data_IF_848572084898
#
_entry.id   IF_848572084898
#
_cell.length_a   1.000
_cell.length_b   1.000
_cell.length_c   1.000
_cell.angle_alpha   90.00
_cell.angle_beta   90.00
_cell.angle_gamma   90.00
#
_symmetry.space_group_name_H-M   'P 1'
#
loop_
_entity.id
_entity.type
_entity.pdbx_description
1 polymer ?
#
# COMPACT_ATOMS: atom_id res chain seq x y z
N UNK A 1 -46.25 10.73 3.71
CA UNK A 1 -45.13 9.28 3.59
C UNK A 1 -44.33 9.90 4.93
N UNK A 2 -44.67 8.18 5.79
CA UNK A 2 -43.96 8.28 6.87
C UNK A 2 -43.52 6.60 6.68
N UNK A 3 -42.28 6.19 7.66
CA UNK A 3 -41.47 5.28 7.42
C UNK A 3 -40.45 5.04 6.55
N UNK A 4 -39.05 5.95 6.84
CA UNK A 4 -37.75 5.32 6.86
C UNK A 4 -37.16 5.84 7.82
N UNK A 5 -37.09 6.38 9.22
CA UNK A 5 -36.67 7.44 10.14
C UNK A 5 -36.91 6.27 11.41
N UNK A 6 -37.39 5.20 11.58
CA UNK A 6 -37.50 4.35 12.52
C UNK A 6 -37.04 3.27 12.79
N UNK A 7 -36.22 3.02 11.60
CA UNK A 7 -34.53 2.41 11.94
C UNK A 7 -34.20 2.68 12.28
N UNK A 8 -33.64 3.69 12.23
CA UNK A 8 -32.00 4.15 13.36
C UNK A 8 -31.81 4.24 14.96
N UNK A 9 -33.78 4.11 15.53
CA UNK A 9 -33.78 4.21 17.16
C UNK A 9 -33.51 2.69 17.41
N UNK A 10 -33.87 1.68 16.86
CA UNK A 10 -33.52 0.42 17.49
C UNK A 10 -32.54 0.19 17.41
N UNK A 11 -31.18 0.20 17.20
CA UNK A 11 -29.98 0.47 17.37
C UNK A 11 -28.95 0.63 18.45
N UNK A 12 -30.01 1.77 19.26
CA UNK A 12 -29.28 2.61 20.79
C UNK A 12 -29.79 1.32 21.80
N UNK A 13 -30.77 0.89 21.69
CA UNK A 13 -31.31 -0.47 23.01
C UNK A 13 -30.66 -1.70 23.21
N UNK A 14 -29.17 -1.76 22.58
CA UNK A 14 -28.98 -3.13 22.63
C UNK A 14 -27.57 -3.12 23.64
N UNK A 15 -27.49 -1.81 23.62
CA UNK A 15 -25.66 -1.26 24.43
C UNK A 15 -26.28 -1.13 26.03
N UNK A 16 -27.01 -1.72 26.61
CA UNK A 16 -27.72 -1.85 27.98
C UNK A 16 -28.24 -2.71 28.57
N UNK A 17 -28.27 -4.16 28.51
CA UNK A 17 -28.57 -5.13 29.40
C UNK A 17 -26.77 -5.40 29.54
N UNK A 18 -26.46 -5.61 30.89
CA UNK A 18 -26.72 -5.70 31.94
C UNK A 18 -26.63 -5.65 32.75
N UNK A 19 -27.50 -5.20 33.85
CA UNK A 19 -26.83 -4.56 35.63
C UNK A 19 -28.41 -4.48 35.89
N UNK A 20 -28.44 -5.38 37.01
CA UNK A 20 -29.74 -5.83 38.05
C UNK A 20 -29.42 -7.13 38.45
N UNK A 21 -29.37 -7.63 39.50
CA UNK A 21 -29.60 -7.03 40.97
C UNK A 21 -29.23 -8.41 42.07
N UNK A 22 -28.69 -7.65 43.06
CA UNK A 22 -28.43 -8.38 44.59
C UNK A 22 -29.39 -9.19 44.57
N UNK A 23 -29.46 -10.17 46.18
CA UNK A 23 -28.76 -10.66 46.74
C UNK A 23 -28.94 -11.96 47.35
N UNK A 24 -28.29 -12.86 48.11
CA UNK A 24 -28.31 -13.46 49.02
C UNK A 24 -28.79 -15.42 48.92
N UNK A 25 -27.82 -15.86 48.89
CA UNK A 25 -27.68 -17.04 49.77
C UNK A 25 -26.25 -18.22 50.08
N UNK A 26 -26.10 -18.35 51.05
CA UNK A 26 -24.48 -18.84 51.35
C UNK A 26 -25.06 -20.68 50.81
N UNK A 27 -23.90 -21.37 50.70
CA UNK A 27 -23.05 -22.67 50.91
C UNK A 27 -22.48 -23.07 50.11
N UNK A 28 -21.11 -22.90 50.53
CA UNK A 28 -20.10 -24.35 50.37
C UNK A 28 -20.61 -25.45 49.43
N UNK A 29 -19.75 -25.48 48.62
CA UNK A 29 -19.11 -26.76 48.07
C UNK A 29 -17.66 -26.89 47.23
N UNK A 30 -16.63 -27.17 47.46
CA UNK A 30 -14.86 -27.34 46.87
C UNK A 30 -15.07 -28.33 45.63
N UNK A 31 -14.66 -27.75 44.40
CA UNK A 31 -13.76 -28.83 43.81
C UNK A 31 -13.66 -28.21 42.24
N UNK A 32 -12.30 -27.45 41.92
CA UNK A 32 -11.58 -27.18 40.63
C UNK A 32 -11.59 -26.19 40.62
N UNK A 33 -10.64 -25.19 40.70
CA UNK A 33 -9.75 -24.49 39.79
C UNK A 33 -9.46 -24.88 38.55
N UNK A 34 -10.32 -25.05 37.85
CA UNK A 34 -10.04 -24.90 35.97
C UNK A 34 -9.26 -23.64 35.59
N UNK A 35 -8.11 -23.57 35.75
CA UNK A 35 -7.73 -22.00 35.26
C UNK A 35 -7.73 -21.84 33.49
N UNK A 36 -9.25 -21.03 33.72
CA UNK A 36 -9.73 -20.55 32.55
C UNK A 36 -8.47 -19.60 31.92
N UNK A 37 -7.26 -18.97 32.26
CA UNK A 37 -6.64 -18.02 32.37
C UNK A 37 -5.23 -18.55 31.23
N UNK A 38 -5.57 -19.93 30.48
CA UNK A 38 -4.63 -20.36 29.56
C UNK A 38 -5.11 -20.99 28.17
N UNK A 39 -6.63 -20.21 28.11
CA UNK A 39 -7.41 -20.78 27.06
C UNK A 39 -7.55 -18.82 26.14
N UNK A 40 -7.15 -17.83 26.86
CA UNK A 40 -7.44 -16.65 26.25
C UNK A 40 -5.76 -15.80 25.79
N UNK A 41 -4.76 -17.11 26.18
CA UNK A 41 -3.62 -17.04 24.97
C UNK A 41 -4.10 -17.26 23.37
N UNK A 42 -4.87 -17.14 22.97
CA UNK A 42 -5.33 -17.34 21.55
C UNK A 42 -4.13 -16.16 21.03
N UNK A 43 -3.29 -16.98 20.31
CA UNK A 43 -1.87 -16.50 19.91
C UNK A 43 -2.29 -15.41 18.80
N UNK A 44 -2.35 -14.02 19.45
CA UNK A 44 -2.67 -13.00 18.59
C UNK A 44 -1.16 -13.03 17.57
N UNK A 45 -1.38 -13.54 16.53
CA UNK A 45 -0.48 -13.79 15.74
C UNK A 45 0.08 -12.81 15.29
N UNK A 46 1.40 -12.21 15.69
CA UNK A 46 2.35 -11.16 15.50
C UNK A 46 1.76 -11.40 13.99
N UNK A 47 1.45 -9.77 13.26
CA UNK A 47 1.04 -9.83 12.05
C UNK A 47 2.94 -9.72 11.88
N UNK A 48 3.35 -10.69 10.74
CA UNK A 48 4.34 -10.37 10.10
C UNK A 48 4.19 -10.40 8.62
N UNK A 49 5.51 -9.89 8.07
CA UNK A 49 5.64 -9.60 6.99
C UNK A 49 5.83 -11.44 6.35
N UNK A 50 5.42 -12.06 5.24
CA UNK A 50 6.26 -13.16 4.89
C UNK A 50 7.90 -12.28 3.90
N UNK A 51 8.75 -13.32 3.59
CA UNK A 51 9.90 -12.88 2.65
C UNK A 51 9.46 -12.13 1.32
N UNK A 52 8.26 -12.67 0.91
CA UNK A 52 8.01 -12.14 -0.43
C UNK A 52 7.24 -10.62 -0.14
N UNK A 53 6.19 -10.49 0.56
CA UNK A 53 5.62 -9.28 0.78
C UNK A 53 6.51 -8.35 1.55
N UNK A 54 7.66 -8.71 2.61
CA UNK A 54 9.01 -8.03 2.46
C UNK A 54 9.89 -7.36 1.57
N UNK A 55 10.09 -7.99 0.70
CA UNK A 55 10.75 -8.01 -0.96
C UNK A 55 9.86 -7.13 -1.72
N UNK A 56 8.85 -7.02 -1.66
CA UNK A 56 7.81 -6.35 -2.94
C UNK A 56 7.30 -5.17 -1.93
N UNK A 57 7.25 -5.31 -0.98
CA UNK A 57 7.32 -3.80 -0.30
C UNK A 57 8.58 -3.54 -0.16
N UNK A 58 9.72 -3.56 0.19
CA UNK A 58 10.73 -2.75 0.12
C UNK A 58 11.06 -2.27 -1.54
N UNK A 59 10.87 -3.42 -2.61
CA UNK A 59 11.22 -2.94 -3.73
C UNK A 59 10.11 -1.63 -4.33
N UNK A 60 8.77 -1.58 -3.47
CA UNK A 60 8.40 -0.63 -3.97
C UNK A 60 8.19 0.82 -3.66
N UNK A 61 8.64 0.77 -2.12
CA UNK A 61 9.41 1.52 -1.35
C UNK A 61 10.72 2.31 -2.06
N UNK A 62 11.22 1.86 -2.47
CA UNK A 62 12.22 1.87 -3.16
C UNK A 62 12.54 2.27 -4.46
N UNK A 63 11.94 1.42 -5.36
CA UNK A 63 11.32 2.44 -6.46
C UNK A 63 10.45 4.13 -6.62
N UNK A 64 9.49 4.06 -5.62
CA UNK A 64 8.78 5.53 -5.31
C UNK A 64 9.92 6.28 -4.47
N UNK A 65 11.07 6.11 -3.75
CA UNK A 65 11.75 7.17 -3.02
C UNK A 65 12.96 7.07 -4.33
N UNK A 66 13.24 6.33 -5.08
CA UNK A 66 14.24 7.25 -6.18
C UNK A 66 13.30 7.49 -7.09
N UNK A 67 12.15 7.65 -8.03
CA UNK A 67 11.57 7.94 -8.59
C UNK A 67 11.70 9.69 -7.71
N UNK A 68 10.95 9.88 -7.07
CA UNK A 68 11.02 11.24 -6.08
C UNK A 68 12.29 12.06 -6.05
N UNK A 69 13.17 11.12 -5.67
CA UNK A 69 14.79 11.53 -5.52
C UNK A 69 15.22 12.29 -7.15
N UNK A 70 15.07 11.70 -7.90
CA UNK A 70 15.79 11.59 -9.37
C UNK A 70 14.43 12.97 -10.22
N UNK A 71 13.54 12.70 -10.12
CA UNK A 71 12.32 13.19 -10.99
C UNK A 71 11.42 13.93 -10.46
N UNK A 72 11.52 14.38 -8.64
CA UNK A 72 11.05 16.03 -8.01
C UNK A 72 10.56 16.95 -9.07
N UNK A 73 11.21 17.62 -9.51
CA UNK A 73 11.32 18.66 -10.71
C UNK A 73 10.21 18.64 -11.70
N UNK A 74 9.89 16.94 -12.05
CA UNK A 74 8.70 16.65 -13.00
C UNK A 74 7.82 16.16 -12.51
N UNK A 75 7.31 16.20 -11.16
CA UNK A 75 6.42 15.58 -10.63
C UNK A 75 5.38 16.81 -9.72
N UNK A 76 4.31 17.01 -10.32
CA UNK A 76 3.71 17.99 -9.77
C UNK A 76 3.25 17.59 -8.10
N UNK A 77 3.25 16.60 -7.70
CA UNK A 77 3.00 16.56 -6.51
C UNK A 77 4.27 16.10 -5.14
N UNK A 78 5.33 16.04 -5.79
CA UNK A 78 6.92 15.90 -5.36
C UNK A 78 7.55 16.94 -5.82
N UNK A 79 7.59 17.99 -5.92
CA UNK A 79 8.68 19.43 -6.12
C UNK A 79 9.78 19.54 -5.33
N UNK A 80 10.42 19.95 -5.69
CA UNK A 80 11.76 20.07 -4.90
C UNK A 80 11.13 20.85 -3.23
N UNK A 81 10.20 21.80 -3.10
CA UNK A 81 9.62 22.25 -2.00
C UNK A 81 8.87 21.03 -0.91
N UNK A 82 8.34 19.62 -2.03
CA UNK A 82 7.02 19.16 -1.43
C UNK A 82 8.03 17.68 -0.95
N UNK A 83 9.72 17.76 -1.31
CA UNK A 83 10.04 16.88 -0.96
C UNK A 83 10.27 15.81 0.09
N UNK A 84 10.30 16.76 1.19
CA UNK A 84 10.42 16.49 2.37
C UNK A 84 9.01 15.45 2.97
N UNK A 85 7.63 15.71 2.17
CA UNK A 85 6.56 14.89 2.85
C UNK A 85 6.66 13.66 1.87
N UNK A 86 7.23 13.55 0.64
CA UNK A 86 7.10 12.43 -0.10
C UNK A 86 7.83 11.73 0.68
N UNK A 87 9.51 12.00 1.09
CA UNK A 87 10.05 10.50 1.69
C UNK A 87 9.39 10.68 3.08
N UNK A 88 9.11 11.29 3.91
CA UNK A 88 8.26 11.04 5.16
C UNK A 88 7.50 10.34 4.95
N UNK A 89 6.29 9.95 4.02
CA UNK A 89 5.40 9.54 4.01
C UNK A 89 5.67 8.02 4.09
N UNK A 90 7.18 7.31 3.31
CA UNK A 90 7.55 6.54 3.54
C UNK A 90 8.02 5.56 4.41
N UNK A 91 8.81 6.42 5.82
CA UNK A 91 9.23 6.56 6.99
C UNK A 91 7.98 6.62 7.60
N UNK A 92 6.77 7.10 7.42
CA UNK A 92 5.54 6.57 8.50
C UNK A 92 5.15 5.39 7.85
N UNK A 93 5.17 5.03 6.78
CA UNK A 93 4.62 3.60 6.36
C UNK A 93 5.68 2.52 6.70
N UNK A 94 6.92 2.62 7.20
CA UNK A 94 7.26 1.60 7.42
C UNK A 94 7.25 1.37 9.38
N UNK A 95 6.46 1.90 9.68
CA UNK A 95 5.93 1.81 11.16
C UNK A 95 4.40 0.95 11.49
N UNK A 96 3.91 0.41 10.26
CA UNK A 96 2.46 0.03 10.31
C UNK A 96 2.61 -1.33 9.11
N UNK A 97 3.12 -2.44 10.14
CA UNK A 97 3.22 -3.86 9.36
C UNK A 97 1.86 -4.12 8.54
N UNK A 98 0.91 -3.76 8.97
CA UNK A 98 -0.52 -4.51 8.50
C UNK A 98 -0.43 -3.43 6.72
N UNK A 99 0.03 -2.27 6.89
CA UNK A 99 -0.13 -1.60 5.55
C UNK A 99 0.93 -1.88 4.80
N UNK A 100 2.21 -2.11 5.61
CA UNK A 100 2.83 -2.80 4.40
C UNK A 100 2.65 -4.34 3.96
N UNK A 101 1.81 -5.19 4.63
CA UNK A 101 1.26 -6.26 4.14
C UNK A 101 0.42 -6.12 2.82
N UNK A 102 -1.00 -4.86 2.81
CA UNK A 102 -1.92 -5.09 1.68
C UNK A 102 -1.07 -4.35 0.94
N UNK A 103 -0.11 -3.21 1.10
CA UNK A 103 0.46 -2.44 -0.15
C UNK A 103 1.37 -3.62 -0.68
N UNK A 104 2.62 -4.27 -0.35
CA UNK A 104 2.87 -5.95 -0.68
C UNK A 104 1.73 -6.62 -1.58
N UNK A 105 0.95 -7.18 -1.06
CA UNK A 105 -0.22 -7.21 -2.38
C UNK A 105 -0.89 -6.92 -3.19
N UNK A 106 -1.27 -5.18 -2.81
CA UNK A 106 -1.69 -4.55 -3.62
C UNK A 106 -0.90 -4.71 -5.24
N UNK A 107 0.51 -4.60 -4.69
CA UNK A 107 1.90 -4.09 -5.98
C UNK A 107 2.12 -5.32 -6.55
N UNK A 108 1.62 -6.79 -6.15
CA UNK A 108 1.79 -7.93 -6.90
C UNK A 108 1.63 -8.28 -8.42
N UNK A 109 0.67 -7.12 -8.99
CA UNK A 109 0.51 -7.50 -10.23
C UNK A 109 1.50 -6.43 -10.96
N UNK A 110 1.67 -5.22 -10.33
CA UNK A 110 2.54 -4.50 -11.29
C UNK A 110 4.23 -5.06 -10.89
N UNK A 111 4.38 -5.98 -9.80
CA UNK A 111 5.87 -6.46 -9.45
C UNK A 111 5.94 -7.60 -10.40
N UNK A 112 5.14 -8.43 -10.70
CA UNK A 112 5.41 -9.81 -11.39
C UNK A 112 5.29 -9.39 -13.00
N UNK A 113 4.73 -8.42 -12.97
CA UNK A 113 4.60 -7.76 -14.63
C UNK A 113 6.10 -7.50 -15.05
N UNK A 114 6.42 -6.38 -14.42
CA UNK A 114 7.67 -5.58 -14.40
C UNK A 114 8.83 -6.55 -14.35
N UNK A 115 8.80 -7.64 -13.41
CA UNK A 115 9.88 -9.15 -13.40
C UNK A 115 10.32 -9.77 -14.35
N UNK A 116 9.08 -9.88 -15.41
CA UNK A 116 8.76 -10.47 -16.29
C UNK A 116 9.49 -9.79 -17.34
N UNK A 117 9.24 -8.55 -17.46
CA UNK A 117 10.20 -7.89 -18.42
C UNK A 117 11.82 -7.51 -18.37
N UNK A 118 11.61 -7.77 -16.69
CA UNK A 118 13.40 -7.58 -16.29
C UNK A 118 14.43 -8.65 -16.88
N UNK A 119 13.85 -9.29 -17.30
CA UNK A 119 14.77 -10.93 -17.78
C UNK A 119 15.50 -11.67 -16.69
N UNK A 120 17.08 -11.01 -16.91
CA UNK A 120 18.42 -11.48 -16.14
C UNK A 120 18.66 -10.25 -15.07
N UNK A 121 18.11 -8.95 -15.26
CA UNK A 121 18.64 -8.38 -14.51
C UNK A 121 17.59 -8.61 -12.88
N UNK A 122 17.88 -7.74 -11.55
CA UNK A 122 17.54 -7.60 -10.25
C UNK A 122 16.49 -6.12 -10.92
N UNK A 123 15.43 -7.04 -9.97
CA UNK A 123 14.33 -5.83 -9.82
C UNK A 123 14.43 -4.85 -9.95
N UNK A 124 15.05 -4.43 -8.83
CA UNK A 124 15.43 -3.20 -8.49
C UNK A 124 16.28 -2.19 -9.24
N UNK A 125 17.37 -2.92 -9.69
CA UNK A 125 18.60 -2.32 -10.82
C UNK A 125 17.53 -1.92 -11.93
N UNK A 126 16.55 -2.92 -12.75
CA UNK A 126 16.29 -2.58 -13.75
C UNK A 126 15.46 -1.65 -13.76
N UNK A 127 14.33 -1.48 -12.70
CA UNK A 127 13.40 -0.41 -12.37
C UNK A 127 14.28 0.92 -12.33
N UNK A 128 15.50 0.61 -11.25
CA UNK A 128 16.56 1.99 -11.25
C UNK A 128 17.15 2.55 -12.59
N UNK A 129 17.34 1.69 -13.41
CA UNK A 129 17.99 1.96 -14.82
C UNK A 129 16.77 2.55 -15.53
N UNK A 130 15.85 2.49 -15.61
CA UNK A 130 14.53 3.32 -16.14
C UNK A 130 14.13 4.04 -15.69
N UNK A 131 14.34 4.67 -14.38
CA UNK A 131 14.14 6.14 -13.98
C UNK A 131 15.57 6.80 -14.77
N UNK A 132 16.50 6.29 -14.24
CA UNK A 132 17.81 6.66 -14.41
C UNK A 132 18.31 7.63 -15.86
N UNK A 133 17.56 6.63 -16.57
CA UNK A 133 17.35 6.89 -18.21
C UNK A 133 17.30 8.19 -18.34
N UNK A 134 15.14 8.34 -18.28
CA UNK A 134 14.87 9.18 -18.39
C UNK A 134 15.61 10.65 -17.93
N UNK A 135 16.47 10.67 -17.03
CA UNK A 135 17.02 11.72 -16.26
C UNK A 135 18.22 12.46 -16.90
N UNK A 136 19.45 11.04 -17.14
CA UNK A 136 20.25 11.13 -17.93
C UNK A 136 20.50 11.14 -19.53
N UNK A 137 19.94 10.61 -20.18
CA UNK A 137 19.87 10.27 -21.86
C UNK A 137 18.01 10.20 -22.41
N UNK A 138 17.55 11.15 -21.89
CA UNK A 138 15.89 11.50 -22.83
C UNK A 138 16.09 10.35 -23.86
N UNK A 139 16.69 11.07 -24.94
CA UNK A 139 16.72 11.06 -26.68
C UNK A 139 17.02 9.44 -26.86
N UNK A 140 17.51 8.54 -25.94
CA UNK A 140 18.00 7.34 -26.27
C UNK A 140 17.52 6.06 -25.42
N UNK A 141 16.59 6.71 -24.21
CA UNK A 141 15.78 5.45 -23.23
C UNK A 141 14.67 4.47 -24.03
N UNK A 142 14.70 4.85 -25.51
CA UNK A 142 13.75 3.86 -26.26
C UNK A 142 14.40 3.15 -27.35
N UNK A 143 15.79 3.01 -27.00
CA UNK A 143 17.19 2.35 -28.10
C UNK A 143 16.89 0.99 -27.91
N UNK A 144 16.35 0.02 -28.34
CA UNK A 144 16.53 -1.33 -27.46
C UNK A 144 14.86 -1.30 -26.93
N UNK A 145 14.11 -0.76 -26.98
CA UNK A 145 12.65 -1.21 -26.37
C UNK A 145 12.82 -1.54 -25.18
N UNK A 146 13.86 -1.40 -24.05
CA UNK A 146 14.62 -2.43 -22.88
C UNK A 146 13.42 -1.80 -21.95
N UNK A 147 12.77 -1.09 -22.06
CA UNK A 147 11.52 -0.18 -20.93
C UNK A 147 10.25 0.29 -21.43
N UNK A 148 9.80 -0.46 -22.46
CA UNK A 148 8.94 0.13 -23.37
C UNK A 148 8.86 0.12 -24.72
N UNK A 149 7.99 0.50 -25.54
CA UNK A 149 8.15 0.59 -27.10
C UNK A 149 8.10 1.94 -27.37
N UNK A 150 8.93 2.84 -27.87
CA UNK A 150 8.63 4.37 -28.52
C UNK A 150 8.56 5.23 -27.16
N UNK A 151 8.19 4.75 -26.04
CA UNK A 151 8.18 5.41 -24.67
C UNK A 151 9.13 4.83 -23.68
N UNK A 152 9.53 4.91 -22.43
CA UNK A 152 9.93 4.67 -21.06
C UNK A 152 8.61 4.21 -20.20
N UNK A 153 8.04 2.89 -19.92
CA UNK A 153 6.11 2.54 -19.94
C UNK A 153 6.73 2.59 -17.96
N UNK A 154 8.26 2.15 -18.16
CA UNK A 154 8.66 1.92 -16.33
C UNK A 154 8.47 3.48 -16.21
N UNK A 155 8.96 4.55 -16.02
CA UNK A 155 9.26 5.77 -15.33
C UNK A 155 7.88 6.72 -15.55
N UNK A 156 7.32 6.23 -16.70
CA UNK A 156 5.56 6.89 -16.59
C UNK A 156 4.70 6.16 -15.61
N UNK A 157 4.83 4.98 -15.88
CA UNK A 157 4.14 4.18 -14.28
C UNK A 157 4.38 5.07 -13.11
N UNK A 158 5.60 4.96 -12.64
CA UNK A 158 6.12 5.51 -11.07
C UNK A 158 6.08 7.02 -11.22
N UNK A 159 6.67 7.14 -11.88
CA UNK A 159 5.96 9.10 -12.29
C UNK A 159 4.56 9.38 -11.95
N UNK A 160 3.74 8.53 -12.90
CA UNK A 160 2.41 9.46 -12.97
C UNK A 160 1.78 8.90 -11.82
N UNK A 161 2.00 7.78 -11.00
CA UNK A 161 1.75 7.27 -9.57
C UNK A 161 1.69 8.40 -8.67
N UNK A 162 3.04 8.54 -8.71
CA UNK A 162 3.97 9.63 -7.77
C UNK A 162 3.04 10.95 -7.99
N UNK A 163 2.79 11.01 -9.08
CA UNK A 163 2.10 12.43 -9.15
C UNK A 163 0.60 12.40 -8.75
N UNK A 164 -0.07 11.65 -9.06
CA UNK A 164 -1.35 11.35 -8.30
C UNK A 164 -1.51 11.52 -6.64
N UNK A 165 -1.14 9.84 -6.15
CA UNK A 165 -0.64 10.22 -4.83
C UNK A 165 -0.61 11.33 -3.99
N UNK A 166 0.38 12.59 -4.29
CA UNK A 166 0.88 13.28 -4.03
C UNK A 166 0.83 14.36 -3.85
N UNK A 167 -0.37 15.01 -4.91
CA UNK A 167 -0.71 15.98 -5.59
C UNK A 167 -2.11 16.24 -4.42
N UNK A 168 -2.97 14.95 -4.36
CA UNK A 168 -4.55 15.49 -3.76
C UNK A 168 -4.51 15.43 -2.88
N UNK A 169 -3.71 14.56 -1.91
CA UNK A 169 -3.23 14.57 -0.43
C UNK A 169 -2.85 14.67 0.42
N UNK A 170 -3.10 15.80 1.44
CA UNK A 170 -2.47 16.03 2.66
C UNK A 170 -2.02 15.36 3.81
N UNK A 171 -2.45 14.67 4.04
CA UNK A 171 -1.94 13.74 4.68
C UNK A 171 -1.42 12.05 4.48
N UNK A 172 -1.26 11.48 5.47
CA UNK A 172 -0.18 9.67 5.35
C UNK A 172 -1.46 8.88 4.78
N UNK A 173 -2.78 9.10 5.68
CA UNK A 173 -4.14 8.38 5.55
C UNK A 173 -4.76 8.38 3.97
N UNK A 174 -4.36 9.29 3.35
CA UNK A 174 -5.12 9.65 2.37
C UNK A 174 -4.34 9.22 1.10
N UNK A 175 -3.05 9.53 1.10
CA UNK A 175 -1.81 9.68 0.18
C UNK A 175 -1.56 7.18 0.12
N UNK A 176 -1.42 6.96 1.24
CA UNK A 176 -1.19 5.36 1.49
C UNK A 176 -3.24 4.67 0.92
N UNK A 177 -4.09 5.36 1.17
CA UNK A 177 -4.98 5.04 0.07
C UNK A 177 -5.15 5.08 -0.92
N UNK A 178 -4.70 6.62 -1.59
CA UNK A 178 -4.99 6.58 -3.32
C UNK A 178 -3.71 6.08 -3.90
N UNK A 179 -2.41 5.09 -3.06
CA UNK A 179 -1.30 4.60 -3.22
C UNK A 179 -1.93 2.90 -3.57
N UNK A 180 -2.53 2.58 -2.32
CA UNK A 180 -2.98 1.30 -3.23
C UNK A 180 -3.85 1.08 -3.90
N UNK A 181 -4.64 2.18 -3.96
CA UNK A 181 -5.95 2.19 -5.00
C UNK A 181 -5.34 2.34 -6.66
N UNK A 182 -4.40 2.79 -6.80
CA UNK A 182 -3.51 2.77 -7.94
C UNK A 182 -2.27 1.60 -8.28
N UNK A 183 -2.06 0.89 -7.22
CA UNK A 183 -1.61 -0.62 -7.32
C UNK A 183 -2.81 -1.80 -7.66
N UNK A 184 -3.91 -1.63 -7.05
CA UNK A 184 -5.32 -2.45 -7.58
C UNK A 184 -5.65 -2.39 -8.42
N UNK A 185 -5.83 -0.88 -9.25
CA UNK A 185 -6.91 -0.54 -10.24
C UNK A 185 -6.20 -0.67 -11.81
N UNK A 186 -6.80 -2.08 -12.32
CA UNK A 186 -5.90 -1.80 -13.36
C UNK A 186 -6.38 -1.29 -14.47
N UNK A 187 -7.80 -0.68 -14.21
CA UNK A 187 -8.11 0.25 -15.08
C UNK A 187 -7.33 2.02 -14.62
N UNK A 188 -6.50 1.93 -13.99
CA UNK A 188 -5.83 3.48 -14.14
C UNK A 188 -5.48 3.57 -14.92
N UNK A 189 -5.30 4.76 -15.74
CA UNK A 189 -4.46 5.20 -16.67
C UNK A 189 -2.75 4.72 -16.52
N UNK A 190 -2.35 4.28 -15.50
CA UNK A 190 -0.73 4.40 -15.02
C UNK A 190 -1.26 2.74 -15.48
N UNK A 191 -1.20 1.90 -14.86
CA UNK A 191 -1.22 0.39 -15.42
C UNK A 191 -1.46 0.17 -16.81
N UNK A 192 -2.91 0.82 -17.32
CA UNK A 192 -2.66 0.48 -18.35
C UNK A 192 -1.79 1.02 -19.25
N UNK A 193 -1.00 2.54 -19.21
CA UNK A 193 -0.10 2.93 -19.94
C UNK A 193 1.17 1.89 -20.04
N UNK A 194 1.03 1.50 -18.75
CA UNK A 194 2.57 0.83 -17.98
C UNK A 194 2.34 -0.55 -18.88
N UNK A 195 1.82 -1.05 -19.42
CA UNK A 195 1.15 -2.48 -20.45
C UNK A 195 0.85 -2.48 -21.95
N UNK A 196 0.74 -1.02 -21.98
CA UNK A 196 -0.17 -0.91 -23.48
C UNK A 196 1.10 -1.39 -24.68
N UNK A 197 2.20 -0.59 -24.71
CA UNK A 197 3.60 -0.50 -25.32
C UNK A 197 4.89 -1.22 -24.67
N UNK A 198 4.58 -2.47 -25.39
CA UNK A 198 5.92 -3.56 -25.40
C UNK A 198 5.83 -4.70 -26.63
N UNK A 199 7.25 -4.99 -27.00
CA UNK A 199 7.41 -5.87 -27.54
C UNK A 199 7.10 -7.05 -26.97
N UNK A 200 6.44 -8.13 -28.05
CA UNK A 200 5.82 -9.21 -27.64
C UNK A 200 6.93 -10.21 -28.07
#
# INVERSE_FOLDING_TARGET
>A
MKIINILFCLFLLILNSCAANDTHTQQTKSRGKRDLTQKELLQQEKITLTSDEEKMFTSLVTAFKYTVEKLSGDTNGCNNENKNKCTGFFDWLSEDIQKQKELAGAFTKVYNFLKSKAQNEAFDTYIKGAIDCKKNTPQNCTNNNKYGKGTNEIEQYFRGVAGSIFTDNNDNDGIYKCLKDELLNDTSKHYEGLTSDWDN
#
